data_IF_845909296835
#
_entry.id   IF_845909296835
#
_cell.length_a   1.000
_cell.length_b   1.000
_cell.length_c   1.000
_cell.angle_alpha   90.00
_cell.angle_beta   90.00
_cell.angle_gamma   90.00
#
_symmetry.space_group_name_H-M   'P 1'
#
loop_
_entity.id
_entity.type
_entity.pdbx_description
1 polymer ?
#
# COMPACT_ATOMS: atom_id res chain seq x y z
N UNK A 1 -13.28 -8.63 -9.99
CA UNK A 1 -14.32 -9.43 -10.11
C UNK A 1 -13.71 -10.95 -10.29
N UNK A 2 -12.72 -10.64 -9.62
CA UNK A 2 -11.29 -12.20 -10.14
C UNK A 2 -11.07 -12.39 -11.54
N UNK A 3 -11.27 -11.17 -12.84
CA UNK A 3 -10.69 -10.78 -13.71
C UNK A 3 -9.90 -10.17 -13.90
N UNK A 4 -8.60 -10.44 -14.50
CA UNK A 4 -7.67 -9.56 -14.70
C UNK A 4 -7.87 -8.36 -15.47
N UNK A 5 -7.61 -7.03 -14.75
CA UNK A 5 -8.47 -5.75 -15.50
C UNK A 5 -6.88 -5.08 -16.67
N UNK A 6 -6.95 -4.23 -17.39
CA UNK A 6 -5.79 -3.72 -17.90
C UNK A 6 -5.95 -2.26 -17.84
N UNK A 7 -4.52 -1.84 -17.26
CA UNK A 7 -4.13 -0.11 -17.28
C UNK A 7 -3.28 0.23 -18.72
N UNK A 8 -3.79 1.27 -19.39
CA UNK A 8 -3.04 1.46 -20.89
C UNK A 8 -2.83 3.16 -20.46
N UNK A 9 -1.81 3.51 -20.79
CA UNK A 9 -1.54 4.94 -21.15
C UNK A 9 -1.56 5.11 -22.53
N UNK A 10 -1.93 5.93 -22.57
CA UNK A 10 -2.06 7.09 -24.05
C UNK A 10 -1.74 8.61 -23.76
N UNK A 11 -0.15 8.66 -23.98
CA UNK A 11 0.85 9.59 -23.13
C UNK A 11 0.71 10.47 -24.39
N UNK A 12 0.18 10.35 -25.56
CA UNK A 12 -0.39 11.62 -26.95
C UNK A 12 -1.74 12.13 -26.64
N UNK A 13 -2.49 11.52 -25.69
CA UNK A 13 -3.88 11.70 -26.04
C UNK A 13 -4.25 13.33 -25.30
N UNK A 14 -5.36 13.51 -26.32
CA UNK A 14 -5.80 14.92 -26.45
C UNK A 14 -7.19 15.59 -25.66
N UNK A 15 -7.48 14.57 -24.96
CA UNK A 15 -9.13 14.50 -24.71
C UNK A 15 -9.01 15.99 -23.83
N UNK A 16 -8.24 16.19 -22.50
CA UNK A 16 -7.94 17.10 -21.66
C UNK A 16 -7.42 18.22 -22.07
N UNK A 17 -6.51 18.03 -23.24
CA UNK A 17 -5.37 19.58 -23.74
C UNK A 17 -4.73 18.84 -25.04
N UNK A 18 -3.81 19.53 -25.39
CA UNK A 18 -2.87 19.55 -26.31
C UNK A 18 -1.78 18.38 -25.77
N UNK A 19 -2.02 17.00 -26.18
CA UNK A 19 -0.47 15.94 -25.41
C UNK A 19 -0.31 16.03 -23.92
N UNK A 20 -1.67 16.45 -23.44
CA UNK A 20 -1.73 15.77 -21.76
C UNK A 20 -1.55 14.78 -21.58
N UNK A 21 -1.77 13.39 -22.21
CA UNK A 21 -2.12 12.09 -22.13
C UNK A 21 -3.29 12.08 -21.26
N UNK A 22 -3.42 10.57 -21.16
CA UNK A 22 -4.29 9.51 -20.58
C UNK A 22 -4.10 8.55 -19.86
N UNK A 23 -5.09 7.96 -19.31
CA UNK A 23 -4.70 6.42 -18.53
C UNK A 23 -6.23 5.96 -19.37
N UNK A 24 -6.18 5.04 -19.33
CA UNK A 24 -7.44 4.16 -19.78
C UNK A 24 -7.35 2.61 -18.87
N UNK A 25 -8.09 2.50 -17.65
CA UNK A 25 -8.57 1.53 -17.47
C UNK A 25 -9.55 0.58 -17.89
N UNK A 26 -9.16 -0.45 -18.76
CA UNK A 26 -10.68 -1.84 -19.01
C UNK A 26 -10.65 -2.73 -18.33
N UNK A 27 -11.92 -3.12 -17.67
CA UNK A 27 -12.26 -4.24 -17.25
C UNK A 27 -12.57 -4.65 -18.12
N UNK A 28 -11.61 -6.29 -17.51
CA UNK A 28 -11.80 -7.26 -18.68
C UNK A 28 -13.03 -8.22 -18.57
N UNK A 29 -13.73 -9.27 -19.20
CA UNK A 29 -14.50 -10.28 -19.38
C UNK A 29 -13.69 -11.59 -19.19
N UNK A 30 -13.77 -12.47 -18.72
CA UNK A 30 -12.46 -13.73 -19.04
C UNK A 30 -12.60 -14.49 -20.34
N UNK A 31 -13.29 -13.94 -21.28
CA UNK A 31 -12.92 -14.04 -22.86
C UNK A 31 -11.91 -13.45 -23.46
N UNK A 32 -11.45 -12.35 -22.57
CA UNK A 32 -10.60 -11.68 -23.16
C UNK A 32 -11.32 -10.10 -23.67
N UNK A 33 -12.51 -9.89 -23.61
CA UNK A 33 -13.24 -8.53 -24.32
C UNK A 33 -12.88 -7.89 -23.36
N UNK A 34 -12.92 -6.64 -23.51
CA UNK A 34 -13.46 -5.27 -22.58
C UNK A 34 -15.20 -5.25 -22.19
N UNK A 35 -15.27 -5.40 -21.09
CA UNK A 35 -16.54 -4.99 -20.37
C UNK A 35 -17.14 -3.54 -20.24
N UNK A 36 -15.74 -2.54 -19.61
CA UNK A 36 -16.34 -1.20 -19.47
C UNK A 36 -14.62 -0.45 -19.92
N UNK A 37 -14.70 0.33 -19.84
CA UNK A 37 -13.98 1.32 -19.90
C UNK A 37 -13.95 2.82 -18.78
N UNK A 38 -12.54 2.95 -18.06
CA UNK A 38 -13.03 4.26 -17.28
C UNK A 38 -11.62 5.11 -17.90
N UNK A 39 -11.24 6.23 -18.09
CA UNK A 39 -10.78 7.28 -18.88
C UNK A 39 -10.43 7.85 -17.73
N UNK A 40 -8.72 8.12 -17.59
CA UNK A 40 -7.86 9.39 -16.60
C UNK A 40 -7.43 10.30 -17.18
N UNK A 41 -7.74 11.31 -16.81
CA UNK A 41 -7.33 12.75 -17.23
C UNK A 41 -7.39 13.88 -16.53
N UNK A 42 -7.27 14.95 -17.03
CA UNK A 42 -7.08 16.22 -16.28
C UNK A 42 -8.59 16.50 -16.32
N UNK A 43 -9.66 16.08 -16.51
CA UNK A 43 -10.62 16.60 -16.10
C UNK A 43 -11.44 15.61 -14.79
N UNK A 44 -10.64 14.57 -14.56
CA UNK A 44 -10.81 13.48 -13.48
C UNK A 44 -10.87 13.90 -12.38
N UNK A 45 -12.10 13.75 -11.51
CA UNK A 45 -12.27 14.28 -10.06
C UNK A 45 -10.87 13.59 -9.50
N UNK A 46 -10.54 14.13 -8.55
CA UNK A 46 -9.39 13.54 -7.74
C UNK A 46 -7.92 13.18 -8.58
N UNK A 47 -8.02 13.29 -9.93
CA UNK A 47 -7.13 12.97 -10.94
C UNK A 47 -5.94 13.81 -10.90
N UNK A 48 -5.04 13.37 -11.89
CA UNK A 48 -3.64 14.36 -12.14
C UNK A 48 -3.98 15.74 -12.83
N UNK A 49 -3.29 16.80 -12.27
CA UNK A 49 -3.58 18.16 -12.76
C UNK A 49 -2.19 18.05 -13.88
N UNK A 50 -2.70 18.53 -14.74
CA UNK A 50 -2.00 18.12 -16.16
C UNK A 50 -1.95 19.87 -17.27
N UNK A 51 -1.17 20.24 -17.48
CA UNK A 51 -0.88 21.27 -19.10
C UNK A 51 -0.49 20.21 -19.90
N UNK A 52 -0.61 21.18 -21.33
CA UNK A 52 -0.51 20.47 -22.40
C UNK A 52 1.24 20.52 -22.43
N UNK A 53 1.26 19.15 -22.98
CA UNK A 53 2.73 18.43 -23.18
C UNK A 53 3.01 17.91 -22.21
N UNK A 54 1.80 17.71 -21.21
CA UNK A 54 3.05 16.94 -19.38
C UNK A 54 3.10 15.54 -20.19
N UNK A 55 1.97 14.64 -20.81
CA UNK A 55 2.85 13.71 -21.82
C UNK A 55 2.54 12.43 -20.70
N UNK A 56 1.19 12.60 -19.59
CA UNK A 56 0.63 11.83 -18.84
C UNK A 56 0.37 10.42 -19.24
N UNK A 57 1.07 9.50 -18.31
CA UNK A 57 0.60 7.74 -18.99
C UNK A 57 1.83 7.40 -20.08
N UNK A 58 2.77 8.41 -19.94
CA UNK A 58 3.92 7.45 -20.34
C UNK A 58 4.51 6.44 -19.75
N UNK A 59 4.54 6.06 -18.66
CA UNK A 59 5.16 4.69 -17.97
C UNK A 59 3.82 4.56 -16.90
N UNK A 60 3.21 3.41 -16.74
CA UNK A 60 2.45 3.07 -16.13
C UNK A 60 2.91 1.67 -15.70
N UNK A 61 2.58 1.37 -14.68
CA UNK A 61 2.90 0.15 -12.96
C UNK A 61 1.91 0.23 -11.88
N UNK A 62 1.79 -1.06 -12.25
CA UNK A 62 0.77 -1.56 -10.86
C UNK A 62 1.29 -1.70 -9.95
N UNK A 63 0.85 -1.31 -8.32
CA UNK A 63 2.03 -0.93 -7.25
C UNK A 63 0.98 -1.91 -5.99
N UNK A 64 0.26 -2.37 -6.63
CA UNK A 64 -0.47 -3.41 -5.39
C UNK A 64 -1.50 -2.57 -5.00
N UNK A 65 -2.10 -2.91 -3.83
CA UNK A 65 -2.92 -2.10 -2.74
C UNK A 65 -1.88 -0.92 -1.67
N UNK A 66 -1.55 -0.19 -1.78
CA UNK A 66 -0.78 0.17 -0.99
C UNK A 66 -1.23 0.85 0.28
N UNK A 67 -2.77 1.85 -0.13
CA UNK A 67 -3.31 1.97 1.11
C UNK A 67 -3.96 0.83 1.65
N UNK A 68 -4.27 -0.29 1.33
CA UNK A 68 -5.02 -1.57 1.83
C UNK A 68 -6.58 -1.43 1.78
N UNK A 69 -7.19 -1.10 0.89
CA UNK A 69 -8.63 -1.12 0.78
C UNK A 69 -8.95 -2.00 -0.07
N UNK A 70 -8.31 -3.12 -0.20
CA UNK A 70 -8.60 -4.31 -0.83
C UNK A 70 -8.34 -3.65 -3.19
N UNK A 71 -8.16 -2.61 -3.60
CA UNK A 71 -8.22 -2.51 -4.62
C UNK A 71 -6.88 -2.25 -5.05
N UNK A 72 -6.58 -2.28 -6.20
CA UNK A 72 -4.90 -1.74 -6.80
C UNK A 72 -4.93 -0.77 -7.08
N UNK A 73 -3.78 -0.24 -6.54
CA UNK A 73 -3.32 1.97 -6.57
C UNK A 73 -2.39 1.19 -7.84
N UNK A 74 -1.82 2.34 -8.69
CA UNK A 74 -1.60 2.45 -9.57
C UNK A 74 -0.57 3.95 -9.79
N UNK A 75 0.95 3.55 -10.28
CA UNK A 75 1.97 4.84 -10.36
C UNK A 75 2.08 4.93 -11.96
N UNK A 76 1.87 6.27 -12.21
CA UNK A 76 1.97 6.52 -13.96
C UNK A 76 2.31 8.23 -13.99
N UNK A 77 3.38 7.84 -15.00
CA UNK A 77 4.50 9.31 -15.22
C UNK A 77 4.20 9.87 -16.46
N UNK A 78 4.32 11.48 -15.97
CA UNK A 78 3.91 12.48 -16.74
C UNK A 78 5.13 13.57 -16.60
N UNK A 79 6.19 12.77 -17.59
CA UNK A 79 7.62 12.68 -17.70
C UNK A 79 8.06 14.25 -18.09
N UNK A 80 7.16 15.01 -18.71
CA UNK A 80 7.32 16.55 -19.47
C UNK A 80 6.71 17.42 -18.47
N UNK A 81 5.67 16.92 -17.34
CA UNK A 81 5.27 17.90 -16.19
C UNK A 81 6.23 18.86 -15.77
N UNK A 82 5.81 20.23 -15.76
CA UNK A 82 6.17 21.56 -14.85
C UNK A 82 6.39 21.34 -13.87
N UNK A 83 5.70 20.48 -12.53
CA UNK A 83 5.74 20.57 -11.41
C UNK A 83 7.50 21.05 -10.57
N UNK A 84 7.15 22.06 -10.02
CA UNK A 84 8.58 22.06 -9.56
C UNK A 84 9.44 22.90 -10.51
N UNK A 85 9.56 22.95 -11.93
CA UNK A 85 10.21 23.60 -12.80
C UNK A 85 10.32 22.60 -14.28
N UNK A 86 10.93 23.35 -15.50
CA UNK A 86 10.24 23.11 -16.64
C UNK A 86 10.72 21.92 -16.94
N UNK A 87 10.13 20.98 -17.55
CA UNK A 87 10.30 18.83 -17.91
C UNK A 87 10.91 18.14 -16.63
N UNK A 88 10.85 18.75 -15.54
CA UNK A 88 11.28 17.84 -14.41
C UNK A 88 10.50 16.95 -14.08
N UNK A 89 9.67 16.64 -14.33
CA UNK A 89 8.35 15.65 -14.47
C UNK A 89 7.95 15.31 -13.41
N UNK A 90 6.83 14.52 -13.18
CA UNK A 90 6.30 14.04 -12.03
C UNK A 90 5.56 12.07 -12.32
N UNK A 91 5.73 11.48 -10.81
CA UNK A 91 5.04 10.25 -11.19
C UNK A 91 3.77 10.42 -10.37
N UNK A 92 2.22 10.05 -10.70
CA UNK A 92 1.06 10.21 -10.07
C UNK A 92 1.09 8.64 -9.12
N UNK A 93 0.88 8.84 -8.18
CA UNK A 93 0.50 7.71 -7.63
C UNK A 93 -1.06 7.78 -7.14
N UNK A 94 -2.12 6.55 -7.57
CA UNK A 94 -3.63 6.84 -7.64
C UNK A 94 -4.07 5.60 -6.78
N UNK A 95 -4.42 6.33 -5.74
CA UNK A 95 -5.24 5.17 -4.85
C UNK A 95 -6.90 5.29 -5.35
N UNK A 96 -7.01 3.48 -5.75
CA UNK A 96 -8.15 3.50 -6.86
C UNK A 96 -9.45 2.86 -6.28
N UNK A 97 -10.89 3.53 -6.82
CA UNK A 97 -11.99 2.84 -5.88
C UNK A 97 -12.24 1.51 -7.40
N UNK A 98 -13.29 0.62 -7.15
CA UNK A 98 -13.11 -0.57 -7.77
C UNK A 98 -14.22 -0.25 -8.91
N UNK A 99 -14.46 1.11 -8.97
CA UNK A 99 -15.34 1.30 -10.01
C UNK A 99 -14.47 1.72 -11.19
N UNK A 100 -12.73 1.96 -10.94
CA UNK A 100 -11.86 2.56 -11.95
C UNK A 100 -11.94 4.06 -11.66
N UNK A 101 -12.54 4.50 -10.74
CA UNK A 101 -12.64 6.09 -9.90
C UNK A 101 -11.16 6.26 -9.43
N UNK A 102 -10.76 7.50 -9.24
CA UNK A 102 -9.57 7.63 -8.24
C UNK A 102 -10.48 8.25 -6.85
N UNK A 103 -9.79 7.87 -6.01
CA UNK A 103 -9.96 8.12 -4.27
C UNK A 103 -9.33 9.44 -3.94
N UNK A 104 -8.07 9.02 -4.46
CA UNK A 104 -7.15 10.42 -4.44
C UNK A 104 -5.34 10.33 -4.81
N UNK A 105 -4.88 11.02 -5.12
CA UNK A 105 -3.82 11.27 -6.14
C UNK A 105 -2.72 11.87 -5.14
N UNK A 106 -1.48 11.43 -4.47
CA UNK A 106 -0.25 11.83 -4.47
C UNK A 106 0.87 11.73 -5.88
N UNK A 107 1.34 13.01 -5.83
CA UNK A 107 2.69 13.47 -6.88
C UNK A 107 4.03 13.03 -6.00
N UNK A 108 5.04 12.74 -7.14
CA UNK A 108 6.12 12.12 -6.91
C UNK A 108 6.91 13.13 -7.74
N UNK A 109 7.98 15.16 -7.58
CA UNK A 109 8.44 15.13 -7.55
C UNK A 109 9.44 16.10 -6.79
N UNK A 110 10.04 16.95 -7.54
CA UNK A 110 11.34 17.88 -6.49
C UNK A 110 10.87 18.32 -4.95
N UNK A 111 9.23 18.19 -5.09
CA UNK A 111 8.69 19.32 -3.93
C UNK A 111 8.30 17.78 -3.18
N UNK A 112 8.46 16.84 -3.01
CA UNK A 112 7.51 15.36 -2.65
C UNK A 112 9.20 15.66 -1.08
N UNK A 113 8.66 15.51 0.19
CA UNK A 113 9.41 15.12 1.72
C UNK A 113 10.56 13.96 0.68
N UNK A 114 11.52 14.24 1.51
CA UNK A 114 12.35 12.81 1.01
C UNK A 114 12.00 12.61 -0.54
N UNK A 115 12.25 13.62 -1.36
CA UNK A 115 12.12 13.25 -2.66
C UNK A 115 13.19 13.60 -3.83
N UNK A 116 13.04 12.95 -5.03
CA UNK A 116 14.09 13.63 -6.12
C UNK A 116 14.45 14.80 -6.08
N UNK A 117 16.01 14.90 -5.64
CA UNK A 117 16.42 16.71 -6.44
C UNK A 117 16.50 16.50 -7.63
N UNK A 118 15.44 17.13 -8.21
CA UNK A 118 15.16 17.30 -9.79
C UNK A 118 15.80 18.29 -10.53
N UNK A 119 16.84 18.31 -11.92
CA UNK A 119 16.89 19.38 -12.41
C UNK A 119 15.69 20.31 -13.50
N UNK A 120 15.73 21.07 -14.46
CA UNK A 120 14.71 21.02 -14.97
C UNK A 120 15.44 20.36 -16.55
N UNK A 121 14.53 19.55 -17.13
CA UNK A 121 14.23 18.50 -18.03
C UNK A 121 15.23 17.36 -17.53
N UNK A 122 14.60 16.69 -15.90
CA UNK A 122 15.34 15.85 -15.60
C UNK A 122 14.67 14.38 -16.21
N UNK A 123 13.03 15.02 -16.55
CA UNK A 123 11.72 13.78 -17.53
C UNK A 123 11.87 12.53 -16.35
N UNK A 124 11.76 13.01 -15.33
CA UNK A 124 11.43 12.46 -13.73
C UNK A 124 10.12 10.67 -14.39
N UNK A 125 9.88 10.29 -14.19
CA UNK A 125 8.35 8.98 -14.34
C UNK A 125 8.59 8.93 -15.79
N UNK A 126 10.10 8.94 -16.83
CA UNK A 126 9.93 8.43 -17.96
C UNK A 126 9.83 6.84 -17.88
N UNK A 127 10.37 6.25 -16.92
CA UNK A 127 10.16 4.58 -16.31
C UNK A 127 9.75 4.71 -14.93
N UNK A 128 8.69 3.65 -14.39
CA UNK A 128 8.12 3.68 -13.23
C UNK A 128 8.02 2.33 -13.05
N UNK A 129 8.75 1.35 -12.22
CA UNK A 129 8.22 -0.22 -11.91
C UNK A 129 8.18 -0.23 -10.49
N UNK A 130 7.38 -1.27 -9.82
CA UNK A 130 7.28 -1.93 -8.39
C UNK A 130 8.45 -2.56 -8.50
N UNK A 131 9.21 -2.67 -7.35
CA UNK A 131 10.52 -3.44 -6.83
C UNK A 131 9.98 -4.49 -6.13
N UNK A 132 8.97 -4.47 -5.10
CA UNK A 132 8.32 -5.37 -4.01
C UNK A 132 9.30 -4.07 -2.64
N UNK A 133 8.53 -4.72 -1.45
CA UNK A 133 9.31 -4.57 -0.30
C UNK A 133 10.46 -4.99 -0.16
N UNK A 134 11.70 -3.87 -0.33
CA UNK A 134 12.93 -4.21 -0.24
C UNK A 134 13.57 -3.68 0.64
N UNK A 135 12.92 -2.54 1.78
CA UNK A 135 13.59 -2.30 2.97
C UNK A 135 12.70 -3.50 4.24
N UNK A 136 11.82 -4.37 3.96
CA UNK A 136 11.50 -5.07 4.91
C UNK A 136 10.23 -4.71 5.60
N UNK A 137 9.29 -3.19 5.29
CA UNK A 137 8.51 -2.81 5.94
C UNK A 137 7.13 -2.84 5.58
N UNK A 138 6.84 -4.12 4.66
CA UNK A 138 5.34 -4.59 4.72
C UNK A 138 4.57 -3.77 3.79
N UNK A 139 5.23 -2.56 2.85
CA UNK A 139 5.17 -1.52 2.09
C UNK A 139 5.89 -2.03 0.87
N UNK A 140 5.18 -1.79 -0.23
CA UNK A 140 6.12 -2.27 -1.93
C UNK A 140 6.82 -1.10 -2.47
N UNK A 141 7.84 -0.79 -2.23
CA UNK A 141 8.67 0.18 -2.73
C UNK A 141 8.60 0.32 -4.89
N UNK A 142 9.31 1.45 -5.13
CA UNK A 142 9.60 1.80 -6.44
C UNK A 142 10.61 2.30 -7.05
N UNK A 143 10.73 2.06 -8.21
CA UNK A 143 11.95 2.55 -8.58
C UNK A 143 11.40 3.15 -10.04
N UNK A 144 11.90 4.67 -10.11
CA UNK A 144 11.60 5.55 -10.72
C UNK A 144 13.05 6.37 -11.83
N UNK A 145 13.03 6.04 -13.32
CA UNK A 145 13.92 6.55 -14.38
C UNK A 145 13.70 8.26 -13.76
N UNK A 146 14.98 9.08 -14.50
CA UNK A 146 14.83 10.20 -14.85
C UNK A 146 15.82 9.99 -15.78
N UNK A 147 15.59 10.76 -17.20
CA UNK A 147 17.00 10.11 -18.31
C UNK A 147 17.65 11.50 -18.27
N UNK A 148 16.82 12.75 -17.89
CA UNK A 148 18.03 13.89 -17.72
C UNK A 148 18.38 14.68 -16.09
N UNK A 149 18.26 13.47 -15.16
CA UNK A 149 18.33 14.63 -13.81
C UNK A 149 19.76 13.53 -13.82
N UNK A 150 20.73 14.41 -13.79
CA UNK A 150 22.03 14.53 -13.70
C UNK A 150 22.61 13.51 -12.72
N UNK A 151 22.88 12.65 -12.58
CA UNK A 151 23.77 11.77 -11.37
C UNK A 151 25.24 12.61 -11.50
N UNK A 152 25.27 13.47 -11.09
CA UNK A 152 26.63 14.59 -10.54
C UNK A 152 27.56 14.84 -11.90
N UNK A 153 26.10 15.39 -13.01
CA UNK A 153 27.12 15.70 -14.41
C UNK A 153 26.70 17.44 -14.35
N UNK A 154 27.51 18.20 -15.82
CA UNK A 154 26.73 18.93 -15.99
C UNK A 154 25.60 19.31 -16.91
N UNK A 155 24.52 20.37 -16.89
CA UNK A 155 23.47 20.29 -17.49
C UNK A 155 23.53 19.68 -18.90
N UNK A 156 22.84 18.74 -19.39
CA UNK A 156 22.58 18.33 -21.13
C UNK A 156 23.57 16.95 -21.13
N UNK A 157 24.18 16.15 -20.13
CA UNK A 157 25.09 15.65 -20.30
C UNK A 157 24.33 14.21 -20.08
N UNK A 158 23.14 13.96 -20.14
CA UNK A 158 22.30 12.77 -20.54
C UNK A 158 22.50 11.75 -20.00
N UNK A 159 22.51 11.94 -18.80
CA UNK A 159 22.93 10.80 -17.95
C UNK A 159 21.64 10.58 -17.06
N UNK A 160 21.11 9.75 -17.75
CA UNK A 160 19.83 8.80 -16.94
C UNK A 160 19.96 8.53 -14.84
N UNK A 161 19.15 8.88 -14.63
CA UNK A 161 19.21 8.21 -12.73
C UNK A 161 18.42 7.59 -12.68
N UNK A 162 18.66 6.48 -11.78
CA UNK A 162 17.66 5.53 -11.15
C UNK A 162 17.20 6.36 -9.40
N UNK A 163 15.89 7.00 -9.13
CA UNK A 163 15.77 6.60 -8.15
C UNK A 163 14.67 5.26 -7.48
N UNK A 164 15.13 5.04 -6.00
CA UNK A 164 14.33 4.25 -5.52
C UNK A 164 13.94 5.04 -4.63
N UNK A 165 12.44 4.71 -4.34
CA UNK A 165 11.28 5.28 -3.77
C UNK A 165 11.01 4.03 -2.67
N UNK A 166 11.31 4.50 -0.97
CA UNK A 166 11.12 3.69 -0.36
C UNK A 166 9.54 4.10 0.46
N UNK A 167 8.63 3.44 -0.09
CA UNK A 167 7.03 3.96 0.15
C UNK A 167 6.50 3.89 1.84
N UNK A 168 6.19 4.59 2.47
CA UNK A 168 5.22 3.92 3.33
C UNK A 168 4.30 4.09 3.46
N UNK A 169 3.39 2.96 3.64
CA UNK A 169 1.99 2.96 3.65
C UNK A 169 1.25 3.58 4.76
N UNK A 170 0.20 4.19 4.03
CA UNK A 170 -0.40 4.85 5.58
C UNK A 170 -1.01 3.69 6.45
N UNK A 171 -0.61 3.40 7.92
CA UNK A 171 -0.91 2.63 8.24
C UNK A 171 -2.33 3.11 8.70
N UNK A 172 -2.78 3.28 7.95
CA UNK A 172 -4.63 3.17 8.25
C UNK A 172 -4.50 1.88 8.95
N UNK A 173 -4.88 1.45 10.16
CA UNK A 173 -5.22 0.28 10.33
C UNK A 173 -7.08 0.33 9.79
N UNK A 174 -6.43 -0.90 9.17
CA UNK A 174 -7.88 -1.17 8.44
C UNK A 174 -8.56 -1.73 9.46
N UNK A 175 -9.34 -1.05 10.22
CA UNK A 175 -10.87 -1.35 10.93
C UNK A 175 -11.59 -2.19 10.07
N UNK A 176 -11.19 -3.22 10.08
CA UNK A 176 -12.36 -3.91 9.36
C UNK A 176 -14.05 -3.84 9.74
N UNK A 177 -14.51 -3.31 8.63
CA UNK A 177 -15.73 -2.64 9.22
C UNK A 177 -16.41 -3.15 10.30
N UNK A 178 -16.81 -3.19 11.52
CA UNK A 178 -17.33 -3.79 12.77
C UNK A 178 -18.69 -4.90 11.96
N UNK A 179 -18.39 -5.80 12.15
CA UNK A 179 -19.78 -6.74 11.77
C UNK A 179 -20.77 -6.87 13.33
N UNK A 180 -21.35 -5.86 12.90
CA UNK A 180 -22.22 -5.20 13.98
C UNK A 180 -23.43 -6.32 14.24
N UNK A 181 -23.31 -7.10 13.55
CA UNK A 181 -24.28 -8.11 13.60
C UNK A 181 -23.37 -9.43 15.01
N UNK A 182 -24.69 -9.48 15.47
CA UNK A 182 -24.64 -10.41 16.76
C UNK A 182 -24.60 -11.90 16.32
N UNK A 183 -23.72 -12.60 15.21
CA UNK A 183 -23.93 -13.77 15.13
C UNK A 183 -24.02 -14.62 16.08
N UNK A 184 -25.06 -15.36 15.55
CA UNK A 184 -25.58 -17.00 16.81
C UNK A 184 -24.58 -17.74 16.86
N UNK A 185 -23.41 -17.95 16.71
CA UNK A 185 -22.26 -18.96 16.37
C UNK A 185 -21.08 -18.07 17.00
N UNK A 186 -20.62 -18.82 17.69
CA UNK A 186 -19.14 -18.66 18.43
C UNK A 186 -18.01 -17.70 17.08
N UNK A 187 -17.51 -17.23 17.16
CA UNK A 187 -15.92 -16.85 16.27
C UNK A 187 -15.81 -18.12 16.22
N UNK A 188 -15.00 -18.57 14.81
CA UNK A 188 -14.07 -19.70 14.20
C UNK A 188 -12.87 -19.43 15.00
N UNK A 189 -12.13 -20.18 15.02
CA UNK A 189 -10.72 -20.03 15.28
C UNK A 189 -9.98 -19.11 14.42
N UNK A 190 -8.95 -18.20 14.84
CA UNK A 190 -8.22 -17.54 14.64
C UNK A 190 -7.06 -18.40 13.56
N UNK A 191 -7.20 -18.03 12.49
CA UNK A 191 -6.87 -18.94 11.36
C UNK A 191 -5.36 -18.72 11.19
N UNK A 192 -4.25 -17.74 11.48
CA UNK A 192 -3.14 -17.02 11.24
C UNK A 192 -2.81 -16.08 12.00
N UNK A 193 -1.65 -16.26 12.57
CA UNK A 193 -0.86 -15.16 13.56
C UNK A 193 0.44 -15.19 13.27
N UNK A 194 1.20 -13.53 12.86
CA UNK A 194 2.61 -13.33 12.83
C UNK A 194 3.50 -12.51 13.68
N UNK A 195 4.18 -12.38 14.09
CA UNK A 195 5.15 -11.91 15.11
C UNK A 195 6.20 -10.98 14.57
N UNK A 196 6.50 -10.09 14.09
CA UNK A 196 7.69 -9.18 13.88
C UNK A 196 8.34 -8.39 15.40
N UNK A 197 9.49 -8.31 16.11
CA UNK A 197 9.88 -7.58 16.30
C UNK A 197 10.40 -6.05 15.79
N UNK A 198 9.92 -4.81 16.54
CA UNK A 198 9.56 -3.68 16.19
C UNK A 198 10.04 -2.61 17.09
N UNK A 199 10.51 -1.85 16.62
CA UNK A 199 11.15 -0.12 17.40
C UNK A 199 10.08 0.77 17.02
N UNK A 200 9.29 1.11 17.72
CA UNK A 200 8.42 2.02 17.46
C UNK A 200 8.31 3.19 18.72
N UNK A 201 8.33 4.27 18.28
CA UNK A 201 8.38 5.76 19.33
C UNK A 201 10.29 5.62 19.75
N UNK A 202 11.19 4.92 19.87
CA UNK A 202 11.73 4.46 20.78
C UNK A 202 11.90 3.29 21.84
N UNK A 203 10.35 2.15 21.72
CA UNK A 203 10.21 1.22 22.49
C UNK A 203 10.29 0.10 21.45
N UNK A 204 11.13 -1.16 22.16
CA UNK A 204 11.41 -2.15 21.78
C UNK A 204 10.02 -3.00 22.07
N UNK A 205 9.34 -3.52 20.96
CA UNK A 205 7.84 -4.28 21.17
C UNK A 205 8.11 -5.12 20.12
N UNK A 206 6.84 -5.93 20.05
CA UNK A 206 6.19 -6.90 19.07
C UNK A 206 5.46 -6.22 18.65
N UNK A 207 5.40 -6.26 17.40
CA UNK A 207 3.93 -6.34 15.91
C UNK A 207 2.98 -7.54 15.76
N UNK A 208 2.24 -8.30 16.38
CA UNK A 208 1.21 -8.67 15.99
C UNK A 208 0.76 -8.38 15.14
N UNK A 209 0.43 -9.37 14.23
CA UNK A 209 -0.56 -9.88 13.23
C UNK A 209 -1.36 -10.91 13.35
N UNK A 210 -2.34 -10.69 12.61
CA UNK A 210 -3.45 -12.02 12.75
C UNK A 210 -4.93 -11.86 11.79
N UNK A 211 -4.97 -12.72 10.93
CA UNK A 211 -6.63 -13.45 10.38
C UNK A 211 -6.97 -13.52 10.93
N UNK A 212 -8.44 -12.91 11.23
CA UNK A 212 -9.67 -13.33 11.87
C UNK A 212 -10.85 -12.48 11.47
N UNK A 213 -12.12 -13.41 10.69
CA UNK A 213 -13.13 -13.20 9.84
C UNK A 213 -14.44 -12.25 10.63
N UNK A 214 -14.45 -13.23 11.19
CA UNK A 214 -16.26 -12.89 11.98
C UNK A 214 -16.27 -12.58 13.28
N UNK A 215 -15.22 -11.76 13.56
CA UNK A 215 -14.75 -11.05 15.01
C UNK A 215 -14.70 -9.48 14.87
N UNK A 216 -15.32 -8.85 15.85
CA UNK A 216 -15.63 -7.07 15.73
C UNK A 216 -14.11 -7.32 16.55
N UNK A 217 -13.86 -7.79 17.36
CA UNK A 217 -12.83 -7.23 18.67
C UNK A 217 -11.85 -8.25 18.76
N UNK A 218 -10.67 -8.22 19.83
CA UNK A 218 -10.24 -9.37 20.12
C UNK A 218 -9.45 -8.87 21.63
N UNK A 219 -9.64 -9.87 22.29
CA UNK A 219 -8.67 -10.24 23.29
C UNK A 219 -7.06 -10.38 23.39
N UNK A 220 -6.28 -9.39 23.40
CA UNK A 220 -4.98 -10.07 23.72
C UNK A 220 -4.18 -10.60 24.99
N UNK A 221 -3.83 -11.69 25.07
CA UNK A 221 -3.29 -12.24 26.28
C UNK A 221 -1.17 -12.58 26.25
N UNK A 222 -0.79 -11.59 26.77
CA UNK A 222 0.54 -11.91 26.97
C UNK A 222 1.44 -12.69 28.35
N UNK A 223 2.12 -13.62 27.92
CA UNK A 223 2.79 -14.33 29.11
C UNK A 223 3.70 -13.41 29.68
N UNK A 224 4.31 -13.64 31.14
CA UNK A 224 5.10 -13.35 31.83
C UNK A 224 6.78 -14.19 32.06
N UNK A 225 6.72 -14.29 30.81
CA UNK A 225 8.01 -15.42 30.40
C UNK A 225 7.99 -16.74 31.50
N UNK A 226 6.78 -17.38 31.69
CA UNK A 226 6.51 -18.28 32.52
C UNK A 226 5.62 -19.10 32.06
N UNK A 227 5.00 -18.81 31.05
CA UNK A 227 3.67 -19.31 30.14
C UNK A 227 2.69 -19.46 31.37
N UNK A 228 2.05 -18.40 31.93
CA UNK A 228 1.17 -17.95 32.78
C UNK A 228 0.94 -16.44 32.15
N UNK A 229 -0.55 -16.32 31.82
CA UNK A 229 -0.92 -15.25 31.12
C UNK A 229 -1.71 -13.91 32.05
N UNK A 230 -0.44 -12.87 32.88
CA UNK A 230 -1.60 -11.89 33.92
C UNK A 230 -1.39 -10.68 32.80
N UNK A 231 -1.26 -10.74 31.48
CA UNK A 231 -1.43 -9.33 31.05
C UNK A 231 -2.40 -9.70 30.06
N UNK A 232 -3.47 -8.30 29.70
CA UNK A 232 -4.53 -8.73 29.19
C UNK A 232 -4.96 -7.03 28.30
N UNK A 233 -4.92 -7.03 26.83
CA UNK A 233 -5.33 -6.20 26.67
C UNK A 233 -7.15 -7.13 26.26
N UNK A 234 -7.71 -6.02 26.03
CA UNK A 234 -9.46 -6.64 25.85
C UNK A 234 -10.22 -5.72 25.38
N UNK A 235 -11.56 -5.91 24.30
CA UNK A 235 -12.05 -5.60 23.78
C UNK A 235 -11.34 -4.56 22.63
N UNK A 236 -9.79 -5.24 22.04
CA UNK A 236 -9.09 -4.37 21.13
C UNK A 236 -10.00 -4.43 19.92
N UNK A 237 -9.69 -3.41 18.59
CA UNK A 237 -10.29 -3.97 17.77
C UNK A 237 -9.92 -4.55 16.90
N UNK A 238 -10.96 -5.33 16.28
CA UNK A 238 -10.21 -6.58 15.15
C UNK A 238 -10.02 -5.78 13.78
N UNK A 239 -8.47 -5.03 13.80
CA UNK A 239 -7.97 -4.43 12.84
C UNK A 239 -6.91 -5.14 12.35
N UNK A 240 -6.77 -6.70 12.45
CA UNK A 240 -5.84 -7.26 12.30
C UNK A 240 -4.41 -7.15 12.60
N UNK A 241 -3.79 -6.49 13.60
CA UNK A 241 -2.74 -6.11 14.09
C UNK A 241 -2.73 -5.38 15.07
N UNK A 242 -2.00 -5.15 15.81
CA UNK A 242 -1.87 -4.80 17.12
C UNK A 242 0.10 -4.32 17.77
N UNK A 243 0.29 -3.37 18.14
CA UNK A 243 1.94 -3.25 18.75
C UNK A 243 1.66 -3.74 19.57
N UNK A 244 2.69 -4.04 20.50
CA UNK A 244 2.99 -4.69 21.99
C UNK A 244 4.24 -4.20 22.55
N UNK A 245 4.05 -3.08 22.96
CA UNK A 245 5.39 -2.26 23.62
C UNK A 245 6.27 -3.38 25.04
N UNK A 246 7.52 -3.13 24.94
CA UNK A 246 8.23 -3.92 25.66
C UNK A 246 8.21 -5.97 26.00
N UNK A 247 7.33 -6.16 24.83
CA UNK A 247 6.72 -7.84 24.47
C UNK A 247 8.35 -8.23 23.78
N UNK A 248 8.96 -9.22 24.61
CA UNK A 248 10.29 -9.43 24.48
C UNK A 248 9.50 -10.94 23.34
N UNK A 249 10.65 -11.45 22.91
CA UNK A 249 10.70 -12.53 21.19
C UNK A 249 10.41 -13.75 21.94
N UNK A 250 10.96 -14.02 23.23
CA UNK A 250 10.64 -15.35 24.24
C UNK A 250 9.14 -15.57 24.90
N UNK A 251 8.41 -14.12 24.58
CA UNK A 251 7.07 -14.14 25.57
C UNK A 251 5.80 -14.46 24.61
N UNK A 252 4.81 -15.42 24.79
CA UNK A 252 4.02 -15.93 24.47
C UNK A 252 2.81 -15.13 24.26
N UNK A 253 2.29 -14.69 23.28
CA UNK A 253 1.10 -14.18 22.82
C UNK A 253 0.15 -15.21 22.73
N UNK A 254 -1.20 -15.17 23.08
CA UNK A 254 -2.66 -15.67 22.36
C UNK A 254 -3.67 -14.72 22.49
N UNK A 255 -4.60 -15.08 21.55
CA UNK A 255 -5.62 -14.13 21.03
C UNK A 255 -6.89 -14.85 20.74
N UNK A 256 -7.91 -14.20 21.26
CA UNK A 256 -9.62 -14.57 21.78
C UNK A 256 -10.23 -13.70 20.82
N UNK A 257 -10.80 -13.88 19.88
CA UNK A 257 -11.95 -13.34 18.84
C UNK A 257 -13.14 -12.99 19.97
N UNK A 258 -13.98 -11.87 19.25
CA UNK A 258 -14.82 -11.58 20.48
C UNK A 258 -15.65 -10.84 19.54
N UNK A 259 -17.23 -11.36 19.75
CA UNK A 259 -18.38 -10.79 18.69
C UNK A 259 -19.26 -10.48 20.01
N UNK A 260 -19.75 -9.10 20.09
CA UNK A 260 -20.22 -8.46 20.56
C UNK A 260 -20.59 -9.62 22.00
N UNK A 261 -21.40 -10.15 22.17
CA UNK A 261 -22.10 -11.32 23.59
C UNK A 261 -21.38 -12.85 24.02
N UNK A 262 -20.51 -13.01 22.50
CA UNK A 262 -20.14 -14.08 22.75
C UNK A 262 -18.44 -14.14 22.92
N UNK A 263 -17.76 -15.27 23.07
CA UNK A 263 -16.20 -15.18 22.77
C UNK A 263 -15.68 -16.73 22.33
N UNK A 264 -14.91 -16.23 21.33
CA UNK A 264 -14.33 -18.16 20.77
C UNK A 264 -13.19 -18.50 22.01
N UNK A 265 -12.19 -19.24 21.22
CA UNK A 265 -11.36 -19.56 22.27
C UNK A 265 -9.94 -19.15 22.50
N UNK A 266 -9.17 -19.00 23.03
CA UNK A 266 -7.64 -18.21 22.79
C UNK A 266 -7.44 -19.37 21.87
N UNK A 267 -6.50 -18.59 20.81
CA UNK A 267 -5.41 -19.42 20.25
C UNK A 267 -4.80 -20.32 21.06
N UNK A 268 -3.98 -21.19 20.27
CA UNK A 268 -2.11 -21.68 20.30
C UNK A 268 -1.60 -20.50 21.10
N UNK A 269 -0.39 -20.73 21.87
CA UNK A 269 0.46 -19.98 22.06
C UNK A 269 1.64 -19.83 21.71
N UNK A 270 1.97 -18.57 20.92
CA UNK A 270 3.10 -18.12 19.66
C UNK A 270 4.13 -17.44 20.51
N UNK A 271 5.16 -17.41 20.05
CA UNK A 271 6.32 -16.50 20.75
C UNK A 271 7.02 -16.71 19.54
N UNK A 272 7.72 -15.41 18.62
CA UNK A 272 9.28 -15.64 17.58
C UNK A 272 9.84 -15.92 18.41
N UNK A 273 10.65 -16.54 19.37
CA UNK A 273 11.83 -17.22 19.38
C UNK A 273 11.15 -18.56 18.75
N UNK A 274 10.19 -19.48 18.72
CA UNK A 274 9.77 -20.46 18.39
C UNK A 274 9.11 -20.50 16.56
N UNK A 275 8.80 -19.25 16.32
CA UNK A 275 8.35 -19.03 15.32
C UNK A 275 8.46 -17.42 14.65
N UNK A 276 9.83 -17.46 14.02
CA UNK A 276 10.06 -16.34 13.38
C UNK A 276 10.36 -15.84 11.89
N UNK A 277 9.68 -16.85 11.10
CA UNK A 277 9.83 -16.59 9.78
C UNK A 277 8.21 -16.62 9.01
N UNK A 278 7.34 -16.86 9.61
CA UNK A 278 6.23 -17.29 9.03
C UNK A 278 4.44 -16.89 9.42
N UNK A 279 3.54 -16.69 8.98
CA UNK A 279 2.12 -16.82 9.34
C UNK A 279 1.84 -18.21 9.57
N UNK A 280 1.51 -18.34 11.00
CA UNK A 280 1.23 -19.85 11.71
C UNK A 280 -0.17 -20.28 11.45
N UNK A 281 -0.53 -21.25 10.79
CA UNK A 281 -1.71 -22.09 10.68
C UNK A 281 -1.99 -22.23 12.62
N UNK A 282 -3.16 -21.80 12.83
CA UNK A 282 -3.55 -22.22 14.05
C UNK A 282 -4.68 -23.32 13.92
N UNK A 283 -4.77 -24.68 13.73
CA UNK A 283 -5.54 -26.03 13.87
C UNK A 283 -6.44 -26.27 15.04
#
# INVERSE_FOLDING_TARGET
DGVSDLAVGAYDDDAGGTSQGALHIHFMNTDGSIDSTVEIDNDTANGPTLNDGDIYGFSVASIGDLDRDGVTDLAVGAPLDDAGGTDRGTVHIHFMNKDGSIDSTVELNDSTANGSSLLNSAVYGVSVASIGDLNGDGTIDLAIGAEGADAGGELGSGRGTLFIHFMHGELETNTFDEDKRCHWETPPEITWIKLIPEIKDDIEGMLVTWVQYDADKVDIAIDDGTGNFPWKLSKTSNDGHEFLPNVTSAQQIKIKPHNHCRKGEYSISVSYNFYPDGWYNIP
#
